data_IF_688036315949
#
_entry.id   IF_688036315949
#
_cell.length_a   1.000
_cell.length_b   1.000
_cell.length_c   1.000
_cell.angle_alpha   90.00
_cell.angle_beta   90.00
_cell.angle_gamma   90.00
#
_symmetry.space_group_name_H-M   'P 1'
#
loop_
_entity.id
_entity.type
_entity.pdbx_description
1 polymer ?
#
# COMPACT_ATOMS: atom_id res chain seq x y z
N UNK A 1 3.68 2.73 31.57
CA UNK A 1 3.18 3.30 30.41
C UNK A 1 4.45 3.49 30.16
N UNK A 2 4.51 2.65 29.02
CA UNK A 2 5.89 2.87 28.23
C UNK A 2 5.05 4.04 27.14
N UNK A 3 5.77 5.50 27.24
CA UNK A 3 5.27 6.66 26.48
C UNK A 3 5.93 5.83 24.93
N UNK A 4 5.65 5.34 23.93
CA UNK A 4 5.36 5.06 22.50
C UNK A 4 6.29 6.42 21.93
N UNK A 5 7.28 6.69 21.82
CA UNK A 5 8.47 7.38 21.30
C UNK A 5 7.97 8.12 19.73
N UNK A 6 7.06 8.73 19.51
CA UNK A 6 6.87 8.86 18.13
C UNK A 6 7.69 9.32 16.87
N UNK A 7 8.18 8.23 16.55
CA UNK A 7 9.28 8.45 15.92
C UNK A 7 8.75 8.94 14.03
N UNK A 8 9.25 9.19 13.13
CA UNK A 8 8.67 9.99 11.93
C UNK A 8 8.44 8.32 11.12
N UNK A 9 9.20 7.36 11.18
CA UNK A 9 8.90 5.97 10.57
C UNK A 9 7.88 5.20 11.15
N UNK A 10 7.22 5.68 12.30
CA UNK A 10 6.45 5.10 13.06
C UNK A 10 4.67 6.05 12.72
N UNK A 11 5.26 7.05 12.61
CA UNK A 11 3.99 8.08 11.64
C UNK A 11 3.62 7.64 10.55
N UNK A 12 4.82 7.35 9.63
CA UNK A 12 4.39 7.05 8.31
C UNK A 12 3.75 5.26 8.20
N UNK A 13 4.42 4.09 9.28
CA UNK A 13 3.25 3.10 9.47
C UNK A 13 1.87 3.18 9.65
N UNK A 14 1.68 4.64 10.78
CA UNK A 14 0.45 4.25 11.24
C UNK A 14 -0.65 5.14 10.20
N UNK A 15 0.40 6.40 9.38
CA UNK A 15 -0.49 6.32 7.90
C UNK A 15 -0.40 5.33 6.91
N UNK A 16 0.09 4.52 6.82
CA UNK A 16 0.20 3.48 6.06
C UNK A 16 -1.12 2.75 6.45
N UNK A 17 -1.03 2.36 7.63
CA UNK A 17 -2.36 1.57 8.24
C UNK A 17 -3.94 2.08 8.18
N UNK A 18 -3.56 3.38 8.54
CA UNK A 18 -5.07 4.46 8.07
C UNK A 18 -5.35 4.33 7.15
N UNK A 19 -4.72 4.61 5.64
CA UNK A 19 -4.98 4.84 4.38
C UNK A 19 -5.48 3.06 3.85
N UNK A 20 -4.34 2.07 4.32
CA UNK A 20 -4.77 0.89 3.71
C UNK A 20 -5.84 0.31 4.31
N UNK A 21 -6.67 0.47 5.58
CA UNK A 21 -7.10 0.17 7.01
C UNK A 21 -6.33 -1.49 7.02
N UNK A 22 -5.37 -1.54 7.10
CA UNK A 22 -4.21 -2.11 7.79
C UNK A 22 -3.94 -1.83 9.28
N UNK A 23 -3.22 -3.14 9.63
CA UNK A 23 -2.94 -3.13 11.29
C UNK A 23 -1.60 -3.25 11.81
N UNK A 24 -0.68 -2.71 10.93
CA UNK A 24 0.54 -3.50 11.29
C UNK A 24 1.09 -2.54 11.90
N UNK A 25 2.26 -3.69 12.67
CA UNK A 25 3.10 -2.72 14.40
C UNK A 25 4.52 -2.64 14.15
N UNK A 26 4.55 -1.53 14.88
CA UNK A 26 6.02 -0.93 14.27
C UNK A 26 7.01 -2.04 15.11
N UNK A 27 7.28 -2.88 14.08
CA UNK A 27 8.79 -3.65 14.10
C UNK A 27 9.79 -3.73 13.38
N UNK A 28 10.56 -4.17 13.66
CA UNK A 28 12.14 -3.72 12.94
C UNK A 28 11.90 -4.20 10.72
N UNK A 29 10.93 -5.27 10.62
CA UNK A 29 10.78 -5.63 9.54
C UNK A 29 9.57 -4.58 9.05
N UNK A 30 8.81 -4.16 9.54
CA UNK A 30 7.85 -2.70 8.90
C UNK A 30 8.32 -1.68 8.88
N UNK A 31 9.34 -1.37 9.85
CA UNK A 31 9.96 -0.11 9.98
C UNK A 31 11.24 0.31 8.70
N UNK A 32 12.17 -0.92 8.52
CA UNK A 32 13.92 -0.76 7.99
C UNK A 32 13.56 -0.04 6.55
N UNK A 33 12.28 -0.49 5.82
CA UNK A 33 12.09 0.21 4.59
C UNK A 33 11.55 1.49 4.78
N UNK A 34 10.75 2.03 5.60
CA UNK A 34 10.23 3.29 5.70
C UNK A 34 11.62 4.23 6.27
N UNK A 35 12.44 3.90 7.41
CA UNK A 35 13.60 4.45 7.55
C UNK A 35 14.85 4.86 6.71
N UNK A 36 14.90 3.82 5.29
CA UNK A 36 15.79 3.60 4.28
C UNK A 36 15.16 4.60 3.64
N UNK A 37 13.79 5.24 3.12
CA UNK A 37 13.29 5.65 2.33
C UNK A 37 13.32 7.20 2.89
N UNK A 38 13.03 7.74 4.00
CA UNK A 38 13.58 8.98 5.01
C UNK A 38 14.84 9.21 4.72
N UNK A 39 15.74 8.02 4.94
CA UNK A 39 17.32 8.71 4.86
C UNK A 39 17.55 8.94 3.34
N UNK A 40 16.64 8.50 2.35
CA UNK A 40 17.48 8.65 0.93
C UNK A 40 16.50 10.29 0.85
N UNK A 41 15.62 10.94 1.56
CA UNK A 41 15.22 12.25 1.33
C UNK A 41 13.66 12.18 0.68
N UNK A 42 13.26 11.37 0.46
CA UNK A 42 12.23 10.95 0.53
C UNK A 42 11.11 12.05 0.85
N UNK A 43 10.22 12.82 0.34
CA UNK A 43 9.08 13.80 1.41
C UNK A 43 8.11 13.08 1.66
N UNK A 44 7.50 13.43 2.84
CA UNK A 44 6.08 12.50 3.32
C UNK A 44 4.86 12.58 2.21
N UNK A 45 5.02 13.61 1.55
CA UNK A 45 3.75 13.80 0.22
C UNK A 45 4.26 12.51 -0.63
N UNK A 46 5.05 12.49 -1.32
CA UNK A 46 5.67 11.72 -2.17
C UNK A 46 5.71 10.24 -1.36
N UNK A 47 5.46 9.83 -0.48
CA UNK A 47 5.66 8.24 0.38
C UNK A 47 4.24 8.41 0.49
N UNK A 48 3.47 9.06 0.73
CA UNK A 48 1.53 9.17 1.19
C UNK A 48 0.84 8.95 -0.19
N UNK A 49 1.47 9.02 -1.15
CA UNK A 49 0.91 9.35 -2.92
C UNK A 49 1.36 7.78 -3.19
N UNK A 50 2.48 7.27 -3.02
CA UNK A 50 2.61 5.43 -3.15
C UNK A 50 1.99 5.38 -2.58
N UNK A 51 1.86 5.09 -1.03
CA UNK A 51 1.01 4.43 -0.40
C UNK A 51 -0.88 4.39 -0.86
N UNK A 52 -0.98 5.30 -1.08
CA UNK A 52 -2.50 5.84 -1.90
C UNK A 52 -2.83 4.94 -3.10
N UNK A 53 -1.58 5.27 -4.24
CA UNK A 53 -1.63 4.64 -5.52
C UNK A 53 -1.76 2.68 -5.54
N UNK A 54 -0.68 2.64 -4.88
CA UNK A 54 -0.83 1.10 -4.53
C UNK A 54 -1.88 0.90 -3.77
N UNK A 55 -2.35 1.37 -2.70
CA UNK A 55 -3.87 0.74 -2.38
C UNK A 55 -5.08 0.64 -3.54
N UNK A 56 -4.84 2.01 -4.26
CA UNK A 56 -6.07 1.66 -5.47
C UNK A 56 -5.75 0.70 -6.30
N UNK A 57 -4.30 0.08 -6.26
CA UNK A 57 -4.19 -0.75 -7.37
C UNK A 57 -4.54 -2.06 -6.56
N UNK A 58 -3.95 -2.70 -5.59
CA UNK A 58 -4.16 -3.80 -4.97
C UNK A 58 -4.86 -3.92 -3.92
N UNK A 59 -5.76 -2.99 -3.35
CA UNK A 59 -6.53 -3.92 -2.37
C UNK A 59 -7.64 -4.29 -2.86
N UNK A 60 -8.20 -3.90 -3.70
CA UNK A 60 -9.80 -4.81 -4.37
C UNK A 60 -9.07 -6.27 -5.46
N UNK A 61 -7.76 -6.22 -5.41
CA UNK A 61 -7.34 -7.28 -6.32
C UNK A 61 -6.92 -8.52 -5.55
N UNK A 62 -7.92 -9.65 -5.57
CA UNK A 62 -7.57 -11.05 -4.50
C UNK A 62 -6.11 -11.02 -4.67
N UNK A 63 -5.20 -11.33 -5.71
CA UNK A 63 -3.87 -11.74 -5.85
C UNK A 63 -2.89 -10.91 -5.75
N UNK A 64 -3.25 -9.43 -5.77
CA UNK A 64 -2.09 -8.35 -5.58
C UNK A 64 -2.34 -7.81 -4.25
N UNK A 65 -3.84 -8.11 -3.22
CA UNK A 65 -4.15 -7.28 -2.13
C UNK A 65 -3.02 -7.88 -0.87
N UNK A 66 -2.23 -9.16 -0.93
CA UNK A 66 -1.31 -9.76 0.44
C UNK A 66 -0.02 -9.40 -0.29
N UNK A 67 0.00 -8.71 -1.32
CA UNK A 67 1.49 -7.57 -1.44
C UNK A 67 1.64 -6.22 -0.73
N UNK A 68 0.48 -5.75 -0.41
CA UNK A 68 0.24 -4.42 -0.12
C UNK A 68 0.11 -4.22 1.61
N UNK A 69 1.84 -4.44 1.97
CA UNK A 69 1.97 -4.65 3.06
C UNK A 69 3.43 -3.47 3.34
N UNK A 70 4.32 -2.80 4.51
CA UNK A 70 5.17 -1.98 4.74
C UNK A 70 6.59 -2.29 3.74
N UNK A 71 6.46 -4.14 4.13
CA UNK A 71 7.76 -4.79 3.46
C UNK A 71 7.95 -4.39 2.17
N UNK A 72 7.09 -5.06 1.38
CA UNK A 72 6.91 -4.83 -0.26
C UNK A 72 6.65 -3.80 -0.52
N UNK A 73 5.74 -2.90 0.00
CA UNK A 73 5.74 -1.53 -0.65
C UNK A 73 6.85 -0.63 -0.41
N UNK A 74 7.92 -0.46 0.72
CA UNK A 74 9.47 0.11 1.30
C UNK A 74 10.22 -0.76 0.94
N UNK A 75 10.21 -1.70 -0.40
CA UNK A 75 11.42 -2.17 -0.67
C UNK A 75 12.19 -1.59 -1.57
N UNK A 76 13.54 -1.44 -1.47
CA UNK A 76 14.55 -0.91 -2.27
C UNK A 76 14.16 -1.36 -3.91
N UNK A 77 14.02 -2.47 -4.14
CA UNK A 77 14.70 -2.76 -5.50
C UNK A 77 12.84 -1.90 -6.51
N UNK A 78 11.57 -1.33 -4.98
CA UNK A 78 10.24 -1.25 -6.55
C UNK A 78 10.63 0.59 -5.74
N UNK A 79 10.94 0.94 -4.54
CA UNK A 79 10.37 2.46 -4.29
C UNK A 79 10.33 2.98 -5.06
N UNK A 80 12.01 3.40 -6.06
CA UNK A 80 12.03 4.44 -7.22
C UNK A 80 10.67 4.04 -8.38
N UNK A 81 10.65 2.95 -8.57
CA UNK A 81 9.82 2.54 -9.60
C UNK A 81 8.01 2.77 -9.13
N UNK A 82 7.73 3.33 -8.10
CA UNK A 82 6.18 3.79 -7.32
C UNK A 82 6.38 5.02 -7.58
N UNK A 83 7.34 5.72 -7.58
CA UNK A 83 7.76 7.41 -7.57
C UNK A 83 7.72 7.59 -9.25
N UNK A 84 8.13 7.22 -9.88
CA UNK A 84 8.36 7.39 -11.43
C UNK A 84 6.10 6.94 -11.45
N UNK A 85 5.71 6.12 -11.38
CA UNK A 85 4.33 5.70 -11.43
C UNK A 85 3.89 7.08 -11.04
N UNK A 86 3.85 7.68 -9.97
CA UNK A 86 2.85 8.05 -9.20
C UNK A 86 3.46 9.64 -9.99
N UNK A 87 4.62 9.70 -10.54
CA UNK A 87 4.92 10.76 -11.31
C UNK A 87 3.79 10.88 -13.32
N UNK A 88 3.93 9.91 -13.69
CA UNK A 88 3.23 9.38 -14.75
C UNK A 88 1.90 9.39 -14.75
N UNK A 89 0.84 8.79 -13.64
CA UNK A 89 -0.11 9.41 -13.11
C UNK A 89 -0.68 10.95 -13.12
N UNK A 90 0.31 11.48 -12.38
CA UNK A 90 0.18 12.91 -12.49
C UNK A 90 -0.19 13.85 -13.56
N UNK A 91 1.02 13.07 -14.38
CA UNK A 91 0.91 14.06 -16.41
C UNK A 91 -0.10 13.24 -17.07
N UNK A 92 -0.62 12.22 -16.72
CA UNK A 92 -1.99 11.89 -17.47
C UNK A 92 -2.79 11.39 -16.88
N UNK A 93 -3.51 11.73 -15.86
CA UNK A 93 -4.68 11.06 -14.85
C UNK A 93 -5.54 10.96 -15.75
N UNK A 94 -6.27 11.18 -17.15
CA UNK A 94 -7.39 10.27 -17.94
C UNK A 94 -6.52 9.46 -18.53
N UNK A 95 -5.67 9.00 -18.74
CA UNK A 95 -5.12 7.39 -19.09
C UNK A 95 -5.14 6.61 -18.09
N UNK A 96 -4.76 6.48 -16.88
CA UNK A 96 -4.65 6.09 -15.36
C UNK A 96 -6.20 5.82 -14.85
N UNK A 97 -7.15 6.84 -15.43
CA UNK A 97 -8.24 6.64 -14.68
C UNK A 97 -9.12 5.28 -15.55
N UNK A 98 -8.97 5.21 -16.95
CA UNK A 98 -9.35 4.00 -17.58
C UNK A 98 -8.89 2.94 -17.01
N UNK A 99 -7.05 2.67 -17.03
CA UNK A 99 -6.61 1.91 -16.31
C UNK A 99 -7.18 0.95 -14.94
N UNK A 100 -7.63 2.08 -14.13
CA UNK A 100 -7.70 1.88 -12.73
C UNK A 100 -9.03 1.14 -12.87
N UNK A 101 -10.21 1.83 -13.47
CA UNK A 101 -11.47 0.95 -13.54
C UNK A 101 -11.68 -0.21 -14.58
N UNK A 102 -10.79 -0.45 -15.39
CA UNK A 102 -10.65 -1.65 -16.18
C UNK A 102 -10.12 -3.02 -15.01
N UNK A 103 -8.75 -2.43 -14.44
CA UNK A 103 -8.33 -3.44 -13.21
C UNK A 103 -9.67 -3.44 -11.95
N UNK A 104 -9.82 -2.45 -11.78
CA UNK A 104 -11.36 -3.15 -10.57
C UNK A 104 -12.67 -3.65 -11.46
N UNK A 105 -12.71 -4.14 -12.54
CA UNK A 105 -13.62 -4.64 -13.44
C UNK A 105 -13.44 -6.35 -13.28
N UNK A 106 -11.54 -6.81 -13.30
CA UNK A 106 -11.53 -8.16 -13.51
C UNK A 106 -12.37 -9.19 -13.02
N UNK A 107 -12.35 -9.90 -13.45
CA UNK A 107 -14.19 -10.91 -12.70
C UNK A 107 -14.02 -11.64 -11.44
N UNK A 108 -14.93 -11.98 -10.54
CA UNK A 108 -15.16 -12.39 -9.83
C UNK A 108 -15.38 -13.75 -10.52
N UNK A 109 -14.24 -14.54 -10.39
CA UNK A 109 -14.87 -16.12 -11.16
C UNK A 109 -15.93 -16.89 -10.76
N UNK A 110 -16.42 -17.92 -11.21
CA UNK A 110 -17.63 -18.32 -10.70
C UNK A 110 -17.58 -19.34 -9.33
N UNK A 111 -16.40 -19.84 -9.17
CA UNK A 111 -15.83 -20.90 -7.85
C UNK A 111 -16.41 -19.49 -6.52
N UNK A 112 -17.30 -18.73 -6.19
CA UNK A 112 -17.16 -18.11 -5.29
C UNK A 112 -18.71 -18.71 -4.67
N UNK A 113 -18.02 -19.74 -3.66
CA UNK A 113 -18.87 -20.26 -3.07
C UNK A 113 -18.54 -19.13 -1.68
N UNK A 114 -19.25 -17.98 -1.61
CA UNK A 114 -18.66 -17.23 -0.80
C UNK A 114 -18.78 -17.57 0.50
N UNK A 115 -19.71 -19.07 1.35
CA UNK A 115 -20.71 -19.20 2.45
C UNK A 115 -19.80 -20.31 3.07
N UNK A 116 -18.78 -20.62 2.63
CA UNK A 116 -17.69 -21.51 3.23
C UNK A 116 -16.17 -20.37 3.57
N UNK A 117 -16.23 -19.47 3.04
CA UNK A 117 -15.41 -17.85 3.55
C UNK A 117 -15.80 -17.82 4.55
N UNK A 118 -17.12 -17.26 4.33
CA UNK A 118 -17.97 -16.51 5.82
C UNK A 118 -18.17 -17.48 7.16
N UNK A 119 -18.04 -19.27 6.49
CA UNK A 119 -18.23 -19.67 7.97
C UNK A 119 -16.41 -19.91 8.45
N UNK A 120 -15.54 -19.30 7.72
CA UNK A 120 -14.33 -19.60 8.38
C UNK A 120 -14.02 -18.62 9.31
N UNK A 121 -14.60 -16.94 9.51
CA UNK A 121 -14.38 -16.07 10.01
C UNK A 121 -15.43 -15.33 10.62
N UNK A 122 -16.52 -16.31 10.29
CA UNK A 122 -17.77 -16.09 10.91
C UNK A 122 -18.57 -16.65 12.63
#
# INVERSE_FOLDING_TARGET
MEAETITPEIEILNLFNQITGHRHRPGKANLTGIKRVLKEGYSLNEIQEVIQLKTIEWKKNATMSGHLNPVTIFRESNFDKYINQVLNVKENPKLYQKYYEQLNKVERSAADNVDDLKAMFG
#
